data_IF_482034913810
#
_entry.id   IF_482034913810
#
_cell.length_a   1.000
_cell.length_b   1.000
_cell.length_c   1.000
_cell.angle_alpha   90.00
_cell.angle_beta   90.00
_cell.angle_gamma   90.00
#
_symmetry.space_group_name_H-M   'P 1'
#
loop_
_entity.id
_entity.type
_entity.pdbx_description
1 polymer ?
#
# COMPACT_ATOMS: atom_id res chain seq x y z
N UNK A 1 -46.82 -25.47 1.16
CA UNK A 1 -45.46 -24.92 1.25
C UNK A 1 -44.95 -23.81 1.94
N UNK A 2 -44.34 -23.70 2.85
CA UNK A 2 -43.62 -22.69 3.83
C UNK A 2 -42.33 -22.41 3.05
N UNK A 3 -41.75 -21.04 2.59
CA UNK A 3 -40.55 -21.15 2.68
C UNK A 3 -39.80 -20.19 3.52
N UNK A 4 -39.48 -21.36 4.47
CA UNK A 4 -38.59 -21.15 5.74
C UNK A 4 -37.16 -19.80 4.91
N UNK A 5 -37.22 -18.18 5.59
CA UNK A 5 -36.39 -18.07 5.05
C UNK A 5 -35.04 -17.98 5.91
N UNK A 6 -34.39 -18.60 5.46
CA UNK A 6 -33.04 -19.02 6.75
C UNK A 6 -31.63 -18.13 6.00
N UNK A 7 -31.66 -17.07 6.36
CA UNK A 7 -30.45 -15.97 6.18
C UNK A 7 -30.60 -14.60 7.17
N UNK A 8 -30.06 -15.15 8.33
CA UNK A 8 -30.11 -14.21 9.32
C UNK A 8 -29.26 -13.39 8.84
N UNK A 9 -28.78 -11.91 9.24
CA UNK A 9 -27.99 -10.80 8.34
C UNK A 9 -26.99 -11.28 9.29
N UNK A 10 -25.54 -11.45 8.95
CA UNK A 10 -24.82 -11.27 9.80
C UNK A 10 -24.27 -10.29 10.44
N UNK A 11 -24.86 -9.65 11.60
CA UNK A 11 -23.63 -8.87 12.82
C UNK A 11 -22.71 -8.21 12.70
N UNK A 12 -21.80 -8.23 11.08
CA UNK A 12 -20.29 -7.78 11.22
C UNK A 12 -20.51 -6.78 9.61
N UNK A 13 -21.51 -6.28 9.06
CA UNK A 13 -21.14 -5.01 8.49
C UNK A 13 -21.33 -3.88 9.75
N UNK A 14 -20.45 -3.19 9.93
CA UNK A 14 -20.58 -1.89 10.37
C UNK A 14 -21.67 -1.27 10.15
N UNK A 15 -22.51 -0.79 11.28
CA UNK A 15 -24.17 0.28 11.21
C UNK A 15 -23.24 0.83 10.67
N UNK A 16 -24.35 0.94 9.85
CA UNK A 16 -24.04 2.56 8.47
C UNK A 16 -23.27 3.95 9.68
N UNK A 17 -22.75 4.54 9.47
CA UNK A 17 -22.09 5.48 10.75
C UNK A 17 -23.43 6.33 10.96
N UNK A 18 -23.94 6.24 12.42
CA UNK A 18 -24.41 6.74 13.07
C UNK A 18 -24.46 8.37 12.49
N UNK A 19 -25.32 9.50 11.76
CA UNK A 19 -25.21 10.75 11.49
C UNK A 19 -24.13 11.12 12.53
N UNK A 20 -23.23 11.63 12.19
CA UNK A 20 -22.43 12.10 13.27
C UNK A 20 -22.91 13.08 13.92
N UNK A 21 -22.85 12.57 15.46
CA UNK A 21 -23.68 13.59 16.46
C UNK A 21 -22.97 15.23 15.64
N UNK A 22 -23.86 15.89 16.15
CA UNK A 22 -23.62 17.50 15.51
C UNK A 22 -22.97 18.10 16.67
N UNK A 23 -21.92 18.49 16.55
CA UNK A 23 -20.95 19.10 17.41
C UNK A 23 -19.61 18.37 17.53
N UNK A 24 -19.27 17.18 17.04
CA UNK A 24 -17.80 16.43 17.46
C UNK A 24 -17.17 16.85 16.11
N UNK A 25 -15.88 18.00 16.64
CA UNK A 25 -14.81 18.54 15.43
C UNK A 25 -13.92 17.20 14.71
N UNK A 26 -13.99 17.52 13.49
CA UNK A 26 -13.70 16.53 12.36
C UNK A 26 -12.31 15.80 13.44
N UNK A 27 -11.92 15.24 13.40
CA UNK A 27 -10.82 14.55 13.75
C UNK A 27 -9.51 13.88 12.58
N UNK A 28 -8.51 14.60 12.20
CA UNK A 28 -8.11 14.56 11.06
C UNK A 28 -7.34 13.46 10.64
N UNK A 29 -6.67 13.02 12.29
CA UNK A 29 -5.88 11.69 12.19
C UNK A 29 -6.33 10.16 12.78
N UNK A 30 -5.46 9.44 11.86
CA UNK A 30 -5.81 7.99 12.27
C UNK A 30 -5.56 7.71 13.97
N UNK A 31 -4.62 7.97 14.40
CA UNK A 31 -3.68 8.18 16.30
C UNK A 31 -3.97 9.67 16.62
N UNK A 32 -3.02 10.47 16.40
CA UNK A 32 -2.75 11.71 16.87
C UNK A 32 -1.91 12.50 15.82
N UNK A 33 -1.87 13.67 15.97
CA UNK A 33 -1.19 14.39 14.90
C UNK A 33 0.58 14.14 14.88
N UNK A 34 0.89 13.91 15.85
CA UNK A 34 2.08 13.36 15.74
C UNK A 34 2.83 12.06 15.43
N UNK A 35 1.82 11.23 15.99
CA UNK A 35 2.46 9.59 15.88
C UNK A 35 2.36 9.85 13.69
N UNK A 36 0.97 10.50 13.29
CA UNK A 36 0.32 10.38 12.00
C UNK A 36 1.78 10.81 11.14
N UNK A 37 2.42 12.12 11.97
CA UNK A 37 3.42 12.61 11.03
C UNK A 37 4.83 11.79 11.19
N UNK A 38 4.86 10.81 11.75
CA UNK A 38 6.13 10.22 12.04
C UNK A 38 6.29 9.03 11.41
N UNK A 39 5.11 8.05 11.76
CA UNK A 39 4.62 6.67 11.03
C UNK A 39 3.99 6.89 9.61
N UNK A 40 3.59 7.72 9.34
CA UNK A 40 2.38 7.53 8.09
C UNK A 40 2.75 8.98 6.89
N UNK A 41 3.13 9.74 7.21
CA UNK A 41 2.61 10.82 6.29
C UNK A 41 4.23 11.39 6.51
N UNK A 42 5.09 11.87 6.90
CA UNK A 42 6.59 12.14 7.20
C UNK A 42 7.62 11.40 7.34
N UNK A 43 7.06 10.12 7.67
CA UNK A 43 8.55 8.91 7.87
C UNK A 43 9.64 8.67 6.89
N UNK A 44 8.94 9.26 5.47
CA UNK A 44 10.31 9.19 4.58
C UNK A 44 11.23 10.52 4.86
N UNK A 45 11.01 11.85 5.15
CA UNK A 45 11.67 12.34 5.70
C UNK A 45 12.70 12.06 6.36
N UNK A 46 12.23 11.54 8.03
CA UNK A 46 13.20 10.28 8.53
C UNK A 46 14.14 9.37 7.93
N UNK A 47 13.43 8.71 6.91
CA UNK A 47 14.43 7.39 6.34
C UNK A 47 15.48 7.69 5.95
N UNK A 48 15.00 8.82 4.95
CA UNK A 48 16.51 9.41 4.19
C UNK A 48 17.70 9.51 5.32
N UNK A 49 17.59 10.80 6.14
CA UNK A 49 18.90 10.57 7.09
C UNK A 49 19.26 9.29 7.94
N UNK A 50 18.41 8.61 8.46
CA UNK A 50 18.78 7.35 9.08
C UNK A 50 19.17 6.52 8.08
N UNK A 51 19.18 6.42 6.75
CA UNK A 51 19.27 5.79 5.55
C UNK A 51 20.53 5.92 5.10
N UNK A 52 20.97 6.92 4.89
CA UNK A 52 22.41 7.84 5.08
C UNK A 52 23.60 7.38 6.26
N UNK A 53 23.28 7.54 7.62
CA UNK A 53 23.82 7.68 8.29
C UNK A 53 24.18 6.06 8.41
N UNK A 54 23.07 5.20 7.97
CA UNK A 54 23.30 3.97 8.07
C UNK A 54 24.66 3.42 7.27
N UNK A 55 24.30 3.96 6.17
CA UNK A 55 25.22 3.43 5.01
C UNK A 55 26.92 4.04 5.27
N UNK A 56 27.04 4.98 6.15
CA UNK A 56 28.47 5.01 7.18
C UNK A 56 28.91 3.71 7.94
N UNK A 57 27.63 3.22 8.23
CA UNK A 57 28.39 1.63 9.22
C UNK A 57 28.48 0.40 8.41
N UNK A 58 27.64 0.71 6.78
CA UNK A 58 27.14 -1.08 6.90
C UNK A 58 26.43 -0.57 5.42
N UNK A 59 27.21 -1.99 4.36
CA UNK A 59 26.87 -2.35 3.00
C UNK A 59 25.81 -2.17 2.58
N UNK A 60 25.39 -1.42 1.45
CA UNK A 60 23.93 -1.61 0.82
C UNK A 60 23.71 -2.63 0.94
N UNK A 61 23.96 -3.75 0.47
CA UNK A 61 23.68 -5.18 0.68
C UNK A 61 23.40 -5.59 1.91
N UNK A 62 23.98 -5.39 3.08
CA UNK A 62 23.66 -6.20 3.93
C UNK A 62 22.59 -4.82 4.52
N UNK A 63 22.15 -4.38 4.54
CA UNK A 63 21.07 -3.26 5.10
C UNK A 63 19.95 -3.89 4.00
N UNK A 64 19.84 -3.56 2.89
CA UNK A 64 19.21 -4.48 2.20
C UNK A 64 18.41 -5.67 2.61
N UNK A 65 19.86 -6.96 2.94
CA UNK A 65 19.62 -8.08 3.69
C UNK A 65 18.54 -8.23 4.68
N UNK A 66 18.83 -7.53 5.53
CA UNK A 66 18.30 -7.31 6.82
C UNK A 66 16.86 -6.40 6.90
N UNK A 67 16.49 -5.06 5.78
CA UNK A 67 15.28 -5.23 5.40
C UNK A 67 14.63 -6.15 4.76
N UNK A 68 14.92 -7.09 3.86
CA UNK A 68 14.12 -8.12 2.98
C UNK A 68 13.78 -9.02 3.69
N UNK A 69 14.91 -9.51 5.14
CA UNK A 69 14.18 -10.63 6.05
C UNK A 69 13.44 -9.96 6.85
N UNK A 70 13.25 -9.11 7.64
CA UNK A 70 13.03 -8.52 8.88
C UNK A 70 11.53 -7.11 8.45
N UNK A 71 11.75 -6.83 7.41
CA UNK A 71 10.59 -5.88 7.06
C UNK A 71 10.21 -6.46 6.07
N UNK A 72 10.05 -6.94 4.87
CA UNK A 72 9.43 -7.10 3.49
C UNK A 72 9.24 -8.93 4.07
N UNK A 73 9.61 -9.62 4.46
CA UNK A 73 8.81 -10.68 5.08
C UNK A 73 8.19 -11.06 6.68
N UNK A 74 8.77 -9.91 6.98
CA UNK A 74 8.03 -9.78 8.57
C UNK A 74 6.75 -8.71 8.52
N UNK A 75 6.55 -8.08 7.70
CA UNK A 75 5.38 -7.40 7.52
C UNK A 75 4.27 -8.12 7.20
N UNK A 76 4.59 -9.63 6.59
CA UNK A 76 3.46 -10.69 5.93
C UNK A 76 3.30 -10.93 7.30
N UNK A 77 4.00 -11.30 8.39
CA UNK A 77 3.50 -12.22 9.35
C UNK A 77 2.30 -11.85 10.22
N UNK A 78 1.95 -10.14 10.62
CA UNK A 78 0.61 -9.62 10.99
C UNK A 78 -0.49 -10.03 10.06
N UNK A 79 -0.62 -10.01 9.00
CA UNK A 79 -1.58 -10.57 7.89
C UNK A 79 -1.75 -12.32 8.28
N UNK A 80 -0.91 -12.65 8.48
CA UNK A 80 -1.20 -14.29 8.73
C UNK A 80 -1.42 -14.93 10.06
N UNK A 81 -1.18 -13.91 11.04
CA UNK A 81 -2.10 -14.16 12.25
C UNK A 81 -3.12 -13.37 11.99
N UNK A 82 -4.02 -12.66 11.05
CA UNK A 82 -4.96 -12.28 11.66
C UNK A 82 -6.02 -13.58 10.79
N UNK A 83 -5.48 -13.50 9.36
CA UNK A 83 -6.46 -14.88 8.70
C UNK A 83 -6.29 -15.75 9.18
N UNK A 84 -5.54 -16.55 9.59
CA UNK A 84 -5.41 -17.85 10.76
C UNK A 84 -6.14 -17.68 12.06
N UNK A 85 -5.52 -16.38 12.90
CA UNK A 85 -6.27 -16.68 14.13
C UNK A 85 -7.46 -16.01 14.48
N UNK A 86 -8.20 -15.27 13.47
CA UNK A 86 -9.43 -14.85 13.74
C UNK A 86 -10.51 -16.04 13.39
N UNK A 87 -10.77 -16.67 13.93
CA UNK A 87 -11.76 -18.13 13.46
C UNK A 87 -13.20 -17.22 12.86
N UNK A 88 -13.64 -16.10 13.04
CA UNK A 88 -15.01 -15.59 12.86
C UNK A 88 -14.59 -14.65 11.32
N UNK A 89 -13.34 -14.52 10.68
CA UNK A 89 -12.42 -14.08 9.90
C UNK A 89 -12.17 -15.37 8.72
N UNK A 90 -11.30 -16.55 9.17
CA UNK A 90 -11.04 -17.62 8.44
C UNK A 90 -12.41 -18.51 8.28
N UNK A 91 -13.40 -18.36 8.91
CA UNK A 91 -14.76 -19.07 8.27
C UNK A 91 -15.43 -18.11 7.36
N UNK A 92 -15.25 -17.06 7.56
CA UNK A 92 -15.92 -16.07 6.27
C UNK A 92 -15.42 -16.34 4.93
N UNK A 93 -13.67 -16.55 4.91
CA UNK A 93 -13.04 -16.47 3.79
C UNK A 93 -12.23 -17.96 3.81
N UNK A 94 -12.85 -19.05 3.93
CA UNK A 94 -11.90 -20.18 4.20
C UNK A 94 -11.10 -20.51 3.42
N UNK A 95 -11.92 -20.81 1.70
CA UNK A 95 -11.65 -21.25 0.31
C UNK A 95 -10.70 -20.41 -0.07
N UNK A 96 -10.43 -18.55 0.45
CA UNK A 96 -9.48 -18.37 0.03
C UNK A 96 -8.39 -18.00 0.51
N UNK A 97 -8.59 -18.16 2.11
CA UNK A 97 -7.20 -18.40 2.59
C UNK A 97 -6.63 -19.88 2.93
N UNK A 98 -7.42 -21.14 1.87
CA UNK A 98 -6.47 -22.12 1.87
C UNK A 98 -6.01 -22.58 0.39
N UNK A 99 -6.93 -21.93 -0.66
CA UNK A 99 -6.64 -22.42 -1.82
C UNK A 99 -5.90 -21.32 -2.66
N UNK A 100 -5.31 -20.08 -2.58
CA UNK A 100 -4.74 -18.85 -2.49
C UNK A 100 -3.13 -19.22 -2.11
N UNK A 101 -2.77 -19.73 -0.61
CA UNK A 101 -1.56 -19.53 -0.49
C UNK A 101 -0.85 -21.36 -1.57
N UNK A 102 -2.02 -22.02 -1.11
CA UNK A 102 -1.82 -23.33 -2.35
C UNK A 102 -0.77 -22.91 -3.84
N UNK A 103 -2.02 -22.36 -3.96
CA UNK A 103 -1.47 -21.97 -5.71
C UNK A 103 -0.85 -21.04 -5.92
N UNK A 104 -0.22 -20.15 -5.13
CA UNK A 104 1.18 -19.41 -5.04
C UNK A 104 2.31 -20.43 -4.92
N UNK A 105 1.94 -21.07 -4.14
CA UNK A 105 3.18 -22.24 -3.28
C UNK A 105 3.75 -23.00 -5.12
N UNK A 106 2.04 -23.86 -5.68
CA UNK A 106 2.80 -24.44 -6.71
C UNK A 106 3.20 -23.58 -7.90
N UNK A 107 2.44 -22.52 -8.29
CA UNK A 107 2.98 -21.67 -9.24
C UNK A 107 3.96 -21.46 -9.06
N UNK A 108 4.88 -20.25 -7.79
CA UNK A 108 5.77 -20.38 -7.65
C UNK A 108 7.24 -21.31 -7.89
N UNK A 109 6.42 -23.13 -7.05
CA UNK A 109 7.36 -24.03 -7.69
C UNK A 109 7.84 -24.29 -8.26
N UNK A 110 6.71 -24.20 -9.67
CA UNK A 110 6.38 -25.06 -10.87
C UNK A 110 7.46 -24.02 -11.62
N UNK A 111 7.56 -22.34 -11.26
CA UNK A 111 7.69 -21.28 -12.55
C UNK A 111 9.78 -21.84 -11.44
N UNK A 112 10.10 -22.01 -10.28
CA UNK A 112 11.54 -22.24 -10.11
C UNK A 112 12.12 -23.34 -10.81
N UNK A 113 11.28 -24.37 -10.56
CA UNK A 113 11.30 -25.55 -11.37
C UNK A 113 11.43 -25.73 -12.88
N UNK A 114 11.33 -25.17 -13.27
CA UNK A 114 11.13 -24.91 -14.92
C UNK A 114 11.93 -23.63 -15.10
N UNK A 115 12.73 -22.66 -14.34
CA UNK A 115 13.36 -21.60 -14.57
C UNK A 115 12.74 -20.69 -16.01
N UNK A 116 11.46 -20.68 -14.82
CA UNK A 116 10.46 -19.35 -15.77
C UNK A 116 10.79 -17.87 -15.39
N UNK A 117 10.95 -17.31 -16.11
CA UNK A 117 11.74 -16.18 -15.61
C UNK A 117 9.97 -14.97 -15.44
N UNK A 118 9.30 -15.37 -16.32
CA UNK A 118 7.66 -14.45 -16.09
C UNK A 118 7.19 -13.91 -14.48
N UNK A 119 7.60 -15.06 -13.76
CA UNK A 119 6.72 -14.58 -12.04
C UNK A 119 7.93 -13.36 -11.65
N UNK A 120 9.15 -13.18 -12.19
CA UNK A 120 9.68 -11.89 -11.67
C UNK A 120 9.13 -10.73 -11.64
N UNK A 121 8.62 -11.02 -13.76
CA UNK A 121 7.90 -9.83 -13.98
C UNK A 121 6.69 -9.48 -12.92
N UNK A 122 5.47 -10.89 -12.90
CA UNK A 122 4.41 -10.46 -11.99
C UNK A 122 4.79 -10.15 -10.63
N UNK A 123 5.57 -10.55 -9.93
CA UNK A 123 5.85 -10.15 -8.87
C UNK A 123 6.45 -8.38 -8.61
N UNK A 124 7.19 -8.06 -9.60
CA UNK A 124 7.54 -6.38 -9.80
C UNK A 124 6.04 -5.70 -9.77
N UNK A 125 5.20 -6.30 -10.78
CA UNK A 125 4.29 -5.13 -10.98
C UNK A 125 3.21 -5.56 -9.97
N UNK A 126 2.86 -6.66 -9.39
CA UNK A 126 2.64 -6.97 -7.80
C UNK A 126 3.17 -5.98 -7.04
N UNK A 127 4.14 -5.79 -6.70
CA UNK A 127 4.71 -5.07 -5.50
C UNK A 127 4.78 -3.41 -5.70
N UNK A 128 4.34 -3.07 -7.30
CA UNK A 128 3.75 -1.71 -7.45
C UNK A 128 2.83 -1.23 -7.20
N UNK A 129 2.13 -2.31 -7.61
CA UNK A 129 0.69 -2.27 -7.60
C UNK A 129 0.67 -2.31 -5.62
N UNK A 130 1.01 -3.01 -4.67
CA UNK A 130 0.58 -3.40 -3.75
C UNK A 130 1.34 -2.16 -2.78
N UNK A 131 2.45 -1.32 -3.54
CA UNK A 131 2.42 -0.43 -2.29
C UNK A 131 2.01 1.34 -2.62
N UNK A 132 1.58 1.11 -4.26
CA UNK A 132 0.33 2.26 -4.74
C UNK A 132 -1.18 1.89 -4.01
N UNK A 133 -0.97 0.64 -3.90
CA UNK A 133 -2.46 0.20 -3.50
C UNK A 133 -2.69 0.53 -1.54
N UNK A 134 -1.18 0.45 -0.70
CA UNK A 134 -1.68 1.19 0.30
C UNK A 134 -1.07 2.89 0.41
N UNK A 135 -0.85 3.24 -0.01
CA UNK A 135 -1.09 4.59 -0.26
C UNK A 135 -1.87 4.95 -0.31
N UNK A 136 -3.21 4.54 -1.38
CA UNK A 136 -4.74 4.40 -2.09
C UNK A 136 -4.88 4.34 -0.65
N UNK A 137 -5.28 3.35 0.11
CA UNK A 137 -6.05 3.22 1.56
C UNK A 137 -5.47 3.98 2.37
N UNK A 138 -4.61 4.35 2.85
CA UNK A 138 -4.30 5.70 3.78
C UNK A 138 -5.28 6.79 3.55
N UNK A 139 -5.23 7.11 2.13
CA UNK A 139 -5.67 8.37 1.31
C UNK A 139 -7.51 8.43 1.69
N UNK A 140 -7.80 6.94 1.72
CA UNK A 140 -9.25 6.56 2.23
C UNK A 140 -9.65 6.54 4.10
N UNK A 141 -8.45 6.52 4.80
CA UNK A 141 -8.59 6.63 5.78
C UNK A 141 -8.79 7.51 6.11
N UNK A 142 -7.68 8.95 5.98
CA UNK A 142 -7.57 10.46 5.80
C UNK A 142 -9.38 10.97 5.36
N UNK A 143 -9.58 10.67 4.40
CA UNK A 143 -10.89 11.33 3.89
C UNK A 143 -12.09 10.57 5.03
N UNK A 144 -11.86 9.31 5.37
CA UNK A 144 -12.83 9.02 5.93
C UNK A 144 -13.08 9.94 7.41
N UNK A 145 -12.15 9.91 7.92
CA UNK A 145 -11.93 10.97 8.82
C UNK A 145 -12.64 12.21 9.29
N UNK A 146 -12.67 13.13 7.64
CA UNK A 146 -12.89 14.19 7.40
C UNK A 146 -14.67 13.82 6.51
N UNK A 147 -15.05 12.63 6.78
CA UNK A 147 -16.27 12.25 6.54
C UNK A 147 -16.86 12.47 4.76
N UNK A 148 -15.44 12.52 3.94
CA UNK A 148 -15.10 12.60 2.77
C UNK A 148 -15.53 11.50 1.77
N UNK A 149 -16.65 11.33 1.33
CA UNK A 149 -16.87 10.26 0.63
C UNK A 149 -17.21 10.09 -0.65
N UNK A 150 -16.78 11.18 -1.62
CA UNK A 150 -17.52 11.72 -2.53
C UNK A 150 -16.70 10.99 -3.83
N UNK A 151 -17.39 10.31 -4.66
CA UNK A 151 -17.14 9.33 -5.64
C UNK A 151 -16.13 9.99 -6.56
N UNK A 152 -15.83 11.45 -7.14
CA UNK A 152 -14.66 11.59 -8.24
C UNK A 152 -13.60 12.02 -7.49
N UNK A 153 -13.35 12.46 -6.12
CA UNK A 153 -12.23 12.67 -5.24
C UNK A 153 -11.98 10.69 -5.50
N UNK A 154 -12.68 10.05 -4.60
CA UNK A 154 -12.19 8.83 -4.68
C UNK A 154 -11.34 8.17 -6.15
N UNK A 155 -12.14 8.60 -7.19
CA UNK A 155 -11.59 7.67 -8.49
C UNK A 155 -10.32 8.65 -8.72
N UNK A 156 -10.41 9.86 -8.58
CA UNK A 156 -9.02 11.06 -9.09
C UNK A 156 -7.54 10.52 -7.71
N UNK A 157 -8.23 10.47 -6.79
CA UNK A 157 -6.92 9.68 -5.85
C UNK A 157 -6.39 8.55 -6.41
N UNK A 158 -7.10 7.37 -6.54
CA UNK A 158 -6.76 6.10 -7.45
C UNK A 158 -5.84 6.28 -8.49
N UNK A 159 -6.33 7.07 -9.24
CA UNK A 159 -5.57 7.23 -10.67
C UNK A 159 -4.15 8.47 -10.30
N UNK A 160 -4.25 9.04 -9.22
CA UNK A 160 -3.11 9.74 -8.99
C UNK A 160 -1.77 8.96 -7.95
N UNK A 161 -2.49 8.17 -7.22
CA UNK A 161 -1.56 7.13 -7.15
C UNK A 161 -1.27 6.11 -8.30
N UNK A 162 -1.90 5.59 -8.95
CA UNK A 162 -1.25 4.75 -10.00
C UNK A 162 -0.55 4.83 -11.54
N UNK A 163 -1.01 6.61 -12.03
CA UNK A 163 -0.16 7.11 -12.53
C UNK A 163 1.01 7.61 -12.49
N UNK A 164 1.28 7.81 -10.67
CA UNK A 164 2.88 8.66 -10.52
C UNK A 164 3.64 7.67 -10.10
N UNK A 165 3.02 6.30 -9.45
CA UNK A 165 3.80 4.75 -8.90
C UNK A 165 4.06 4.42 -10.31
N UNK A 166 3.23 4.26 -11.68
CA UNK A 166 3.71 3.72 -13.09
C UNK A 166 4.96 4.64 -13.29
N UNK A 167 4.43 5.61 -13.51
CA UNK A 167 5.65 6.64 -14.26
C UNK A 167 7.23 6.80 -14.03
N UNK A 168 7.05 7.04 -12.43
CA UNK A 168 8.38 6.53 -11.90
C UNK A 168 9.44 4.90 -12.40
N UNK A 169 8.70 4.09 -11.89
CA UNK A 169 9.17 2.81 -12.87
C UNK A 169 9.48 2.67 -14.32
N UNK A 170 8.51 3.39 -15.10
CA UNK A 170 8.60 3.72 -16.41
C UNK A 170 9.89 4.86 -17.00
N UNK A 171 9.76 5.77 -15.85
CA UNK A 171 11.23 6.83 -16.07
C UNK A 171 12.27 6.50 -15.84
N UNK A 172 12.20 5.41 -14.97
CA UNK A 172 13.80 5.14 -14.71
C UNK A 172 14.65 4.07 -14.90
N UNK A 173 16.17 4.64 -15.47
CA UNK A 173 16.70 4.26 -15.99
C UNK A 173 17.05 2.66 -16.08
N UNK A 174 17.46 2.65 -14.72
CA UNK A 174 18.02 1.07 -13.88
C UNK A 174 16.71 0.21 -14.16
N UNK A 175 16.04 0.38 -13.06
CA UNK A 175 14.20 -0.34 -13.09
C UNK A 175 13.89 -1.01 -14.86
N UNK A 176 13.96 -0.04 -15.61
CA UNK A 176 13.52 -0.17 -17.04
C UNK A 176 14.58 -1.60 -17.72
N UNK A 177 15.94 -1.00 -17.18
CA UNK A 177 16.85 -2.09 -17.70
C UNK A 177 16.85 -3.39 -17.05
N UNK A 178 16.42 -3.39 -15.94
CA UNK A 178 16.07 -4.66 -15.39
C UNK A 178 14.85 -5.11 -15.76
N UNK A 179 13.78 -4.02 -15.75
CA UNK A 179 12.05 -5.22 -16.25
C UNK A 179 12.54 -5.59 -17.80
N UNK A 180 13.15 -4.78 -18.42
CA UNK A 180 13.17 -4.73 -19.84
C UNK A 180 14.14 -6.23 -19.86
N UNK A 181 14.95 -6.43 -19.44
CA UNK A 181 16.15 -7.93 -19.17
C UNK A 181 14.85 -9.36 -18.74
N UNK A 182 14.45 -8.91 -17.71
CA UNK A 182 13.42 -9.67 -17.49
C UNK A 182 12.48 -10.01 -18.46
N UNK A 183 12.07 -9.30 -18.95
CA UNK A 183 10.95 -9.31 -19.88
C UNK A 183 11.51 -10.13 -21.24
N UNK A 184 12.79 -9.94 -21.71
CA UNK A 184 13.09 -10.61 -22.48
C UNK A 184 13.74 -12.08 -22.15
N UNK A 185 13.77 -12.40 -21.08
CA UNK A 185 14.52 -13.54 -20.36
C UNK A 185 13.07 -14.73 -20.45
N UNK A 186 12.06 -13.74 -19.95
CA UNK A 186 10.63 -14.64 -20.02
C UNK A 186 10.15 -15.01 -21.53
N UNK A 187 11.00 -14.88 -22.79
CA UNK A 187 10.47 -14.82 -23.90
C UNK A 187 9.69 -13.58 -24.46
N UNK A 188 9.79 -12.21 -24.18
CA UNK A 188 8.71 -11.02 -24.77
C UNK A 188 9.28 -10.88 -26.32
N UNK A 189 8.39 -10.54 -26.60
CA UNK A 189 9.27 -9.93 -28.41
C UNK A 189 9.92 -8.86 -27.77
N UNK A 190 10.68 -8.26 -28.79
CA UNK A 190 11.53 -7.06 -28.46
C UNK A 190 10.34 -5.54 -28.98
N UNK A 191 10.88 -4.41 -27.91
CA UNK A 191 10.00 -3.45 -27.83
C UNK A 191 10.31 -2.15 -28.21
N UNK A 192 10.03 -1.96 -29.59
CA UNK A 192 10.98 -0.83 -30.23
C UNK A 192 11.10 0.50 -29.56
N UNK A 193 12.26 0.81 -29.60
CA UNK A 193 13.05 2.00 -28.53
C UNK A 193 12.08 3.03 -28.91
N UNK A 194 11.33 3.59 -29.79
CA UNK A 194 10.13 4.59 -30.49
C UNK A 194 9.11 4.31 -29.25
N UNK A 195 8.71 3.04 -29.55
CA UNK A 195 7.46 2.79 -28.87
C UNK A 195 7.80 2.97 -27.37
N UNK A 196 8.76 2.63 -26.39
CA UNK A 196 8.57 3.18 -25.37
C UNK A 196 9.69 4.34 -24.62
N UNK A 197 9.80 5.01 -26.02
CA UNK A 197 10.22 6.39 -25.55
C UNK A 197 8.63 7.65 -25.95
N UNK A 198 7.89 6.99 -26.72
CA UNK A 198 5.95 6.73 -26.82
C UNK A 198 5.51 7.30 -25.36
N UNK A 199 5.82 5.40 -24.94
CA UNK A 199 5.19 5.09 -23.78
C UNK A 199 5.09 6.11 -22.61
N UNK A 200 6.92 6.28 -22.25
CA UNK A 200 7.21 6.90 -21.18
C UNK A 200 6.57 8.77 -21.63
N UNK A 201 6.98 8.98 -22.63
CA UNK A 201 6.52 10.64 -22.56
C UNK A 201 4.47 10.95 -22.46
N UNK A 202 4.21 10.09 -23.24
CA UNK A 202 2.57 9.44 -22.78
C UNK A 202 2.04 9.47 -21.46
N UNK A 203 2.76 8.89 -20.73
CA UNK A 203 2.82 8.48 -19.10
C UNK A 203 2.77 9.31 -18.27
N UNK A 204 3.90 10.57 -18.76
CA UNK A 204 4.49 11.38 -17.68
C UNK A 204 3.28 12.73 -18.31
N UNK A 205 2.88 13.14 -19.86
CA UNK A 205 1.63 13.80 -20.28
C UNK A 205 0.29 13.35 -19.24
N UNK A 206 0.18 11.88 -19.16
CA UNK A 206 -0.84 11.81 -18.08
C UNK A 206 -1.01 11.81 -16.82
N UNK A 207 -0.04 11.81 -16.52
CA UNK A 207 0.18 12.06 -14.69
C UNK A 207 0.49 13.62 -15.05
N UNK A 208 1.25 14.11 -15.68
CA UNK A 208 0.36 15.96 -15.11
C UNK A 208 -0.77 16.19 -15.60
N UNK A 209 -1.66 15.43 -16.50
CA UNK A 209 -3.19 15.83 -16.56
C UNK A 209 -4.11 15.14 -15.77
N UNK A 210 -3.90 14.56 -14.75
CA UNK A 210 -4.42 13.82 -14.04
C UNK A 210 -4.17 14.38 -12.08
N UNK A 211 -3.12 15.24 -12.64
CA UNK A 211 -2.68 15.96 -10.84
C UNK A 211 -3.39 17.22 -11.21
N UNK A 212 -3.72 17.83 -12.78
CA UNK A 212 -3.58 19.26 -13.08
C UNK A 212 -5.69 19.31 -12.44
N UNK A 213 -5.82 17.97 -12.64
CA UNK A 213 -7.71 17.41 -12.42
C UNK A 213 -7.75 17.27 -11.15
N UNK A 214 -6.98 16.33 -10.34
CA UNK A 214 -6.97 16.09 -8.98
C UNK A 214 -7.30 17.69 -8.08
N UNK A 215 -5.81 18.43 -9.00
CA UNK A 215 -5.77 19.52 -7.80
C UNK A 215 -6.99 20.66 -7.67
N UNK A 216 -7.80 21.13 -9.02
CA UNK A 216 -8.55 21.45 -9.60
C UNK A 216 -10.14 20.81 -8.71
N UNK A 217 -9.96 20.04 -8.83
CA UNK A 217 -11.09 19.20 -8.01
C UNK A 217 -10.74 19.26 -6.34
N UNK A 218 -9.49 18.92 -6.50
CA UNK A 218 -9.53 19.41 -4.55
C UNK A 218 -9.52 20.91 -4.10
N UNK A 219 -9.19 21.84 -4.75
CA UNK A 219 -9.30 23.56 -4.59
C UNK A 219 -11.30 23.50 -4.53
N UNK A 220 -11.57 23.14 -5.37
CA UNK A 220 -13.28 23.33 -5.30
C UNK A 220 -14.08 22.89 -4.56
N UNK A 221 -13.64 21.67 -4.43
CA UNK A 221 -13.89 20.70 -2.58
C UNK A 221 -13.69 21.68 -1.90
N UNK A 222 -12.83 22.32 -1.81
CA UNK A 222 -12.03 23.51 -0.18
C UNK A 222 -13.08 24.46 -0.61
N UNK A 223 -13.26 25.24 -1.65
CA UNK A 223 -14.01 26.07 -1.70
C UNK A 223 -15.51 26.17 -1.58
N UNK A 224 -16.10 25.02 -1.93
CA UNK A 224 -17.22 24.61 -1.35
C UNK A 224 -17.90 24.15 -0.08
N UNK A 225 -16.90 24.08 0.87
CA UNK A 225 -16.82 23.97 2.14
C UNK A 225 -16.74 22.20 2.75
N UNK A 226 -16.79 21.18 1.76
CA UNK A 226 -16.91 19.74 1.02
C UNK A 226 -14.77 19.56 1.51
N UNK A 227 -14.24 20.16 2.19
CA UNK A 227 -12.99 20.31 2.33
C UNK A 227 -12.18 18.76 2.40
N UNK A 228 -11.49 18.15 1.88
CA UNK A 228 -10.75 17.00 1.47
C UNK A 228 -9.50 17.28 2.95
N UNK A 229 -9.55 15.95 3.53
CA UNK A 229 -8.34 15.89 4.25
C UNK A 229 -6.95 16.72 3.76
N UNK A 230 -6.47 17.38 4.67
CA UNK A 230 -5.29 17.80 4.17
C UNK A 230 -4.19 17.11 4.27
N UNK A 231 -3.98 16.51 5.56
CA UNK A 231 -2.87 15.72 6.21
C UNK A 231 -2.93 13.89 4.85
N UNK A 232 -3.87 13.93 3.93
CA UNK A 232 -3.82 12.82 2.66
C UNK A 232 -3.56 13.77 1.74
N UNK A 233 -3.29 15.10 1.88
CA UNK A 233 -2.47 16.08 0.46
C UNK A 233 -1.56 15.81 0.52
N UNK A 234 -0.59 15.95 1.86
CA UNK A 234 0.93 16.09 2.42
C UNK A 234 1.00 14.17 2.17
N UNK A 235 0.30 13.67 2.28
CA UNK A 235 0.76 11.59 2.66
C UNK A 235 1.10 11.53 1.12
N UNK A 236 0.50 12.30 0.10
CA UNK A 236 0.21 11.68 -1.80
C UNK A 236 1.79 12.56 -2.00
N UNK A 237 1.83 13.76 -1.21
CA UNK A 237 3.14 14.08 -2.11
C UNK A 237 4.11 13.62 -1.41
N UNK A 238 4.65 13.36 -0.06
CA UNK A 238 5.56 12.56 0.33
C UNK A 238 6.00 11.32 0.14
N UNK A 239 4.76 11.07 -0.04
CA UNK A 239 4.68 9.17 -0.84
C UNK A 239 5.26 9.17 -1.95
N UNK A 240 4.89 9.91 -2.84
CA UNK A 240 5.23 9.33 -4.18
C UNK A 240 6.12 10.26 -4.38
N UNK A 241 6.78 11.38 -3.75
CA UNK A 241 8.19 11.88 -4.09
C UNK A 241 9.10 10.88 -3.68
N UNK A 242 9.02 10.31 -2.26
CA UNK A 242 9.93 9.14 -1.85
C UNK A 242 9.81 8.26 -2.95
N UNK A 243 8.17 7.64 -3.55
CA UNK A 243 9.01 6.18 -4.29
C UNK A 243 9.37 6.85 -5.96
N UNK A 244 9.94 8.18 -6.07
CA UNK A 244 10.61 9.10 -7.45
C UNK A 244 12.10 8.52 -6.50
N UNK A 245 11.95 9.49 -5.68
CA UNK A 245 13.44 9.11 -4.96
C UNK A 245 13.99 8.21 -5.20
N UNK A 246 13.31 7.15 -4.50
CA UNK A 246 13.61 5.79 -4.62
C UNK A 246 13.83 5.01 -6.01
N UNK A 247 13.62 4.73 -7.10
CA UNK A 247 13.42 4.57 -8.28
C UNK A 247 14.38 5.80 -9.38
N UNK A 248 14.71 6.77 -8.78
CA UNK A 248 14.68 7.76 -10.15
C UNK A 248 16.38 8.65 -9.28
N UNK A 249 16.81 8.66 -8.03
CA UNK A 249 17.23 9.33 -7.68
C UNK A 249 18.54 8.62 -6.86
N UNK A 250 18.11 7.68 -5.95
CA UNK A 250 19.00 6.58 -5.54
C UNK A 250 19.51 5.95 -6.63
N UNK A 251 20.94 5.52 -6.53
CA UNK A 251 22.35 5.05 -7.18
C UNK A 251 22.03 3.55 -7.43
N UNK A 252 21.49 2.90 -6.42
CA UNK A 252 21.13 1.59 -6.47
C UNK A 252 19.80 0.84 -6.36
N UNK A 253 19.68 0.31 -6.98
CA UNK A 253 18.23 -0.10 -6.99
C UNK A 253 17.58 -0.94 -5.49
N UNK A 254 18.74 -1.82 -4.79
CA UNK A 254 18.69 -2.68 -3.48
C UNK A 254 18.35 -1.16 -2.63
N UNK A 255 19.17 -0.21 -2.64
CA UNK A 255 19.21 0.76 -1.55
C UNK A 255 17.67 1.55 -1.60
N UNK A 256 16.97 1.46 -3.07
CA UNK A 256 15.98 2.10 -3.41
C UNK A 256 14.98 1.38 -3.09
N UNK A 257 14.87 -0.11 -2.81
CA UNK A 257 13.29 -1.04 -2.54
C UNK A 257 13.73 -1.08 -1.43
N UNK A 258 15.20 -0.97 -0.32
CA UNK A 258 15.15 -1.18 0.78
C UNK A 258 14.67 0.02 1.91
N UNK A 259 14.96 1.39 1.12
CA UNK A 259 14.04 2.47 1.34
C UNK A 259 12.51 2.93 1.61
N UNK A 260 12.23 2.21 0.23
CA UNK A 260 10.74 2.06 0.08
C UNK A 260 10.43 0.77 0.58
N UNK A 261 10.55 -0.34 0.94
CA UNK A 261 10.04 -0.94 2.10
C UNK A 261 10.04 -0.98 3.56
N UNK A 262 11.25 0.05 4.20
CA UNK A 262 11.20 -0.03 5.58
C UNK A 262 9.91 1.06 5.67
N UNK A 263 9.81 2.05 4.55
CA UNK A 263 8.45 2.82 4.67
C UNK A 263 7.40 2.14 4.75
N UNK A 264 7.03 1.79 3.60
CA UNK A 264 6.02 0.54 3.70
C UNK A 264 5.35 -0.05 4.72
N UNK A 265 6.64 -0.64 5.41
CA UNK A 265 6.59 -1.86 6.52
C UNK A 265 5.92 -0.81 7.92
N UNK A 266 6.85 0.26 7.98
CA UNK A 266 6.87 1.24 9.16
C UNK A 266 4.96 1.55 9.22
N UNK A 267 4.66 2.03 8.08
CA UNK A 267 2.79 2.46 7.75
C UNK A 267 2.35 0.94 8.04
N UNK A 268 2.42 -0.34 7.18
CA UNK A 268 1.14 -0.92 7.59
C UNK A 268 1.35 -2.21 8.49
N UNK A 269 2.53 -2.00 9.50
CA UNK A 269 3.05 -2.72 10.75
C UNK A 269 2.20 -1.83 12.15
N UNK A 270 2.33 -0.29 12.15
CA UNK A 270 1.72 0.33 13.11
C UNK A 270 0.24 0.59 12.52
N UNK A 271 -0.12 0.35 11.51
CA UNK A 271 -1.76 0.22 11.80
C UNK A 271 -2.34 -0.71 11.90
N UNK A 272 -1.48 -1.95 11.72
CA UNK A 272 -2.29 -3.23 11.72
C UNK A 272 -1.75 -3.47 12.97
N UNK A 273 -1.15 -3.25 13.69
CA UNK A 273 -1.11 -3.65 15.29
C UNK A 273 -1.78 -2.31 16.37
N UNK A 274 -2.10 -1.26 15.63
CA UNK A 274 -3.05 -0.36 16.53
C UNK A 274 -4.56 -1.38 16.38
N UNK A 275 -4.88 -1.50 15.01
CA UNK A 275 -6.13 -1.92 14.65
C UNK A 275 -6.69 -3.39 15.54
N UNK A 276 -5.25 -4.10 15.60
CA UNK A 276 -5.62 -5.55 16.10
C UNK A 276 -5.63 -5.31 17.49
N UNK A 277 -5.52 -4.29 18.07
CA UNK A 277 -5.24 -4.04 19.64
C UNK A 277 -6.43 -3.51 20.02
N UNK A 278 -7.25 -2.25 19.66
CA UNK A 278 -8.25 -1.60 20.05
C UNK A 278 -9.27 -2.83 19.61
N UNK A 279 -9.39 -3.71 18.51
CA UNK A 279 -10.44 -4.75 17.86
C UNK A 279 -10.41 -5.54 19.51
N UNK A 280 -9.41 -6.61 19.67
CA UNK A 280 -9.69 -7.15 21.27
C UNK A 280 -9.71 -6.70 22.11
N UNK A 281 -9.36 -5.06 22.69
CA UNK A 281 -10.09 -4.29 23.42
C UNK A 281 -11.64 -4.31 23.57
N UNK A 282 -12.04 -3.86 22.04
CA UNK A 282 -13.87 -3.78 22.30
C UNK A 282 -14.40 -5.17 21.98
N UNK A 283 -14.15 -6.13 21.30
CA UNK A 283 -14.87 -7.66 20.90
C UNK A 283 -14.25 -8.49 21.54
N UNK A 284 -15.36 -8.81 22.87
CA UNK A 284 -15.31 -9.78 23.56
C UNK A 284 -15.02 -11.35 22.80
N UNK A 285 -15.60 -11.59 21.46
CA UNK A 285 -15.54 -12.87 20.97
C UNK A 285 -14.12 -12.65 20.20
N UNK A 286 -13.69 -12.46 20.64
CA UNK A 286 -11.84 -12.43 19.97
C UNK A 286 -11.48 -13.36 20.99
N UNK A 287 -10.68 -14.83 20.75
CA UNK A 287 -10.30 -15.27 21.22
C UNK A 287 -8.80 -15.22 21.89
N UNK A 288 -8.11 -16.48 22.74
CA UNK A 288 -7.20 -16.73 23.03
C UNK A 288 -5.87 -15.87 22.66
N UNK A 289 -5.36 -17.00 21.72
CA UNK A 289 -4.19 -16.20 20.51
C UNK A 289 -4.48 -15.06 20.00
N UNK A 290 -5.16 -14.41 19.88
CA UNK A 290 -5.20 -12.81 19.28
C UNK A 290 -5.34 -12.03 20.44
N UNK A 291 -5.94 -12.35 21.50
CA UNK A 291 -5.64 -12.07 22.89
C UNK A 291 -4.42 -12.13 23.52
N UNK A 292 -3.70 -12.73 23.49
CA UNK A 292 -2.03 -13.13 23.42
C UNK A 292 -1.54 -12.20 23.52
N UNK A 293 -1.02 -11.86 21.42
CA UNK A 293 -0.30 -11.74 20.63
C UNK A 293 -0.91 -9.88 20.80
N UNK A 294 -1.94 -9.92 20.93
CA UNK A 294 -2.25 -7.70 20.81
C UNK A 294 -2.55 -7.57 22.31
N UNK A 295 -2.10 -8.37 23.57
CA UNK A 295 -2.73 -8.16 25.07
C UNK A 295 -1.58 -6.55 25.46
N UNK A 296 -1.86 -5.77 26.44
CA UNK A 296 -1.50 -5.06 27.12
C UNK A 296 0.43 -5.23 27.25
#
# INVERSE_FOLDING_TARGET
MQHVSAFSRPQTVPAAPAPAAAGRTPNLWILDSWRDLILYVCTPLLLVPIFVGAQGFWAAEDIYLFVAAFGAMGHHLPGMIRAYGDRALFQRFRWRFICAPIFLVVVCAAFSLWDLKGIVLVAFVWGVWHGMMQTYGFCRIYDAKVGSFAQLTRRLDFALCGIWFATAVLLSPQRMTDTLESYYAAGGPLIPPALLRTAQQGLLALALAISGVFLVNFIWAWMQGRRPSPVKLVLLVTSISFWWYCNNIVASVLVGIALFEVFHDVQYLSLVWIYNRKRVESDSSIGGFMRFVFRR
#
